data_IF_507503215864
#
_entry.id   IF_507503215864
#
_cell.length_a   1.000
_cell.length_b   1.000
_cell.length_c   1.000
_cell.angle_alpha   90.00
_cell.angle_beta   90.00
_cell.angle_gamma   90.00
#
_symmetry.space_group_name_H-M   'P 1'
#
loop_
_entity.id
_entity.type
_entity.pdbx_description
1 polymer ?
#
# COMPACT_ATOMS: atom_id res chain seq x y z
N UNK A 1 16.08 -7.34 -3.76
CA UNK A 1 14.47 -5.99 -3.19
C UNK A 1 13.26 -7.37 -3.04
N UNK A 2 13.18 -7.98 -4.22
CA UNK A 2 11.89 -9.04 -4.22
C UNK A 2 11.82 -10.38 -3.03
N UNK A 3 13.28 -10.61 -2.98
CA UNK A 3 13.54 -11.15 -1.82
C UNK A 3 13.43 -11.36 -0.19
N UNK A 4 13.71 -10.11 -0.40
CA UNK A 4 13.77 -9.73 1.28
C UNK A 4 11.83 -9.16 1.34
N UNK A 5 11.12 -9.04 0.98
CA UNK A 5 9.78 -8.82 0.81
C UNK A 5 8.79 -10.11 1.04
N UNK A 6 9.30 -10.89 -0.01
CA UNK A 6 8.03 -12.49 0.16
C UNK A 6 9.12 -13.44 1.42
N UNK A 7 10.37 -12.72 1.97
CA UNK A 7 11.11 -13.24 3.25
C UNK A 7 10.16 -12.76 4.24
N UNK A 8 10.14 -11.56 4.44
CA UNK A 8 9.44 -10.65 5.30
C UNK A 8 8.32 -10.58 5.78
N UNK A 9 7.40 -11.21 4.21
CA UNK A 9 5.95 -11.75 4.52
C UNK A 9 5.65 -13.18 5.23
N UNK A 10 6.47 -13.92 4.34
CA UNK A 10 6.70 -15.44 5.05
C UNK A 10 6.53 -15.22 6.27
N UNK A 11 7.83 -14.71 7.34
CA UNK A 11 8.05 -14.77 8.80
C UNK A 11 6.60 -13.97 8.65
N UNK A 12 5.56 -13.10 8.97
CA UNK A 12 4.98 -12.15 9.08
C UNK A 12 3.74 -13.53 9.45
N UNK A 13 3.34 -14.06 8.16
CA UNK A 13 2.56 -15.10 7.95
C UNK A 13 2.55 -16.38 8.96
N UNK A 14 4.16 -16.87 9.35
CA UNK A 14 4.17 -18.03 10.34
C UNK A 14 3.94 -17.70 11.52
N UNK A 15 3.85 -16.21 12.22
CA UNK A 15 3.94 -15.35 13.02
C UNK A 15 2.33 -15.99 13.52
N UNK A 16 2.01 -15.19 12.29
CA UNK A 16 0.40 -14.89 12.48
C UNK A 16 -0.16 -16.29 12.48
N UNK A 17 0.16 -17.42 11.60
CA UNK A 17 -0.01 -18.65 11.76
C UNK A 17 -0.29 -19.67 12.96
N UNK A 18 0.88 -19.48 13.82
CA UNK A 18 1.51 -19.64 15.15
C UNK A 18 0.77 -18.98 16.43
N UNK A 19 0.56 -17.88 16.21
CA UNK A 19 -0.45 -17.31 17.13
C UNK A 19 -1.60 -17.44 16.95
N UNK A 20 -2.77 -17.62 15.80
CA UNK A 20 -3.31 -17.87 15.51
C UNK A 20 -4.22 -19.21 16.03
N UNK A 21 -3.17 -20.38 15.37
CA UNK A 21 -3.35 -21.36 16.01
C UNK A 21 -3.17 -21.73 17.68
N UNK A 22 -2.61 -20.77 18.25
CA UNK A 22 -2.37 -21.36 19.68
C UNK A 22 -3.70 -20.77 20.46
N UNK A 23 -4.46 -20.03 20.24
CA UNK A 23 -5.52 -19.03 20.32
C UNK A 23 -6.72 -20.33 20.14
N UNK A 24 -6.58 -20.76 18.91
CA UNK A 24 -8.07 -21.62 18.72
C UNK A 24 -7.71 -22.91 18.89
N UNK A 25 -6.37 -23.17 19.64
CA UNK A 25 -6.25 -24.11 19.82
C UNK A 25 -6.81 -23.88 22.22
N UNK A 26 -6.17 -22.98 22.42
CA UNK A 26 -6.44 -22.63 23.92
C UNK A 26 -8.10 -22.51 23.73
N UNK A 27 -9.15 -22.25 22.92
CA UNK A 27 -10.38 -21.92 22.95
C UNK A 27 -11.24 -23.39 22.82
N UNK A 28 -10.45 -24.65 21.86
CA UNK A 28 -10.53 -25.67 22.26
C UNK A 28 -11.11 -25.92 20.98
N UNK A 29 -11.22 -25.04 19.68
CA UNK A 29 -11.78 -25.31 18.47
C UNK A 29 -11.06 -26.61 17.93
N UNK A 30 -11.73 -27.67 17.45
CA UNK A 30 -11.80 -28.62 16.59
C UNK A 30 -10.70 -28.60 15.27
N UNK A 31 -9.92 -28.52 14.92
CA UNK A 31 -9.00 -28.15 13.77
C UNK A 31 -7.98 -27.16 13.81
N UNK A 32 -7.52 -26.73 14.99
CA UNK A 32 -7.07 -24.91 15.49
C UNK A 32 -5.96 -24.99 15.12
N UNK A 33 -5.29 -26.51 14.11
CA UNK A 33 -3.81 -26.39 13.80
C UNK A 33 -4.14 -26.15 12.45
N UNK A 34 -5.24 -26.43 11.22
CA UNK A 34 -5.17 -26.41 10.37
C UNK A 34 -5.85 -24.93 10.07
N UNK A 35 -6.75 -24.25 10.85
CA UNK A 35 -7.38 -23.78 10.84
C UNK A 35 -7.12 -21.92 10.83
N UNK A 36 -6.01 -22.43 11.75
CA UNK A 36 -5.07 -21.29 12.33
C UNK A 36 -3.93 -21.04 10.72
N UNK A 37 -3.07 -21.97 10.47
CA UNK A 37 -2.36 -21.88 9.46
C UNK A 37 -2.93 -21.45 8.43
N UNK A 38 -4.53 -22.00 7.58
CA UNK A 38 -5.07 -21.46 6.93
C UNK A 38 -5.16 -19.70 7.05
N UNK A 39 -5.25 -18.87 8.50
CA UNK A 39 -5.80 -17.90 8.99
C UNK A 39 -4.50 -17.15 8.49
N UNK A 40 -3.32 -17.58 9.23
CA UNK A 40 -2.08 -17.06 9.18
C UNK A 40 -1.95 -17.12 7.32
N UNK A 41 -1.61 -17.84 6.36
CA UNK A 41 -1.76 -17.54 5.22
C UNK A 41 -2.90 -16.20 4.69
N UNK A 42 -3.84 -16.41 4.73
CA UNK A 42 -4.92 -15.80 3.98
C UNK A 42 -4.60 -14.27 4.88
N UNK A 43 -3.88 -14.26 6.01
CA UNK A 43 -3.61 -12.74 6.01
C UNK A 43 -2.37 -12.17 5.54
N UNK A 44 -1.91 -13.14 4.69
CA UNK A 44 -0.84 -12.26 3.89
C UNK A 44 -0.95 -11.36 2.80
N UNK A 45 -2.55 -11.25 2.66
CA UNK A 45 -3.71 -11.05 1.36
C UNK A 45 -3.56 -9.02 1.79
N UNK A 46 -2.83 -8.29 1.18
CA UNK A 46 -3.46 -6.73 1.96
C UNK A 46 -5.01 -6.58 1.51
N UNK A 47 -5.62 -6.13 2.72
CA UNK A 47 -7.20 -5.90 2.90
C UNK A 47 -8.18 -7.13 3.00
N UNK A 48 -7.81 -7.89 1.90
CA UNK A 48 -8.92 -8.79 2.36
C UNK A 48 -7.99 -10.10 3.46
N UNK A 49 -7.27 -9.74 3.55
CA UNK A 49 -6.23 -10.56 4.66
C UNK A 49 -6.93 -10.74 5.92
N UNK A 50 -7.62 -9.67 6.75
CA UNK A 50 -8.13 -9.78 7.83
C UNK A 50 -9.61 -10.86 7.67
N UNK A 51 -10.59 -10.36 6.71
CA UNK A 51 -12.00 -10.68 6.34
C UNK A 51 -11.78 -12.23 6.37
N UNK A 52 -10.41 -12.63 5.42
CA UNK A 52 -10.53 -14.11 5.11
C UNK A 52 -10.36 -14.83 6.25
N UNK A 53 -9.28 -14.17 7.28
CA UNK A 53 -8.66 -14.62 8.36
C UNK A 53 -9.51 -14.80 9.17
N UNK A 54 -10.67 -14.12 9.49
CA UNK A 54 -11.67 -14.36 10.21
C UNK A 54 -12.50 -15.05 9.68
N UNK A 55 -13.29 -15.44 8.50
CA UNK A 55 -13.62 -15.78 8.30
C UNK A 55 -14.54 -17.49 8.38
N UNK A 56 -12.74 -18.20 8.31
CA UNK A 56 -12.51 -19.49 8.65
C UNK A 56 -12.67 -19.83 9.85
N UNK A 57 -11.87 -19.26 11.09
CA UNK A 57 -11.78 -19.73 12.37
C UNK A 57 -13.60 -19.48 12.72
N UNK A 58 -14.41 -18.22 12.17
CA UNK A 58 -15.74 -18.36 12.84
C UNK A 58 -16.09 -19.21 12.34
N UNK A 59 -16.26 -19.50 10.84
CA UNK A 59 -17.29 -20.55 10.42
C UNK A 59 -17.37 -21.81 11.11
N UNK A 60 -16.19 -22.37 11.28
CA UNK A 60 -15.62 -23.74 12.29
C UNK A 60 -16.55 -23.13 13.78
N UNK A 61 -16.07 -21.78 14.14
CA UNK A 61 -16.44 -21.85 15.95
C UNK A 61 -18.51 -21.40 15.82
N UNK A 62 -18.85 -21.24 14.34
CA UNK A 62 -20.57 -21.51 14.30
C UNK A 62 -20.97 -22.90 14.66
N UNK A 63 -20.14 -23.95 14.03
CA UNK A 63 -20.42 -25.57 14.15
C UNK A 63 -19.91 -25.74 15.55
N UNK A 64 -19.25 -24.95 16.14
CA UNK A 64 -18.73 -25.78 17.51
C UNK A 64 -19.70 -25.06 18.43
N UNK A 65 -20.01 -24.03 18.56
CA UNK A 65 -20.13 -23.15 19.68
C UNK A 65 -21.35 -22.46 19.65
N UNK A 66 -22.42 -22.69 20.74
CA UNK A 66 -23.63 -21.66 20.72
C UNK A 66 -23.58 -20.61 21.68
N UNK A 67 -22.45 -20.34 22.16
CA UNK A 67 -22.39 -18.99 22.96
C UNK A 67 -21.43 -18.08 22.31
N UNK A 68 -21.60 -16.78 22.99
CA UNK A 68 -20.94 -15.52 22.40
C UNK A 68 -19.27 -15.73 22.57
N UNK A 69 -18.87 -16.17 23.80
CA UNK A 69 -17.28 -15.69 24.35
C UNK A 69 -16.51 -16.32 23.08
N UNK A 70 -16.19 -17.62 22.59
CA UNK A 70 -15.30 -18.16 21.64
C UNK A 70 -15.36 -17.19 20.39
N UNK A 71 -16.34 -16.14 19.89
CA UNK A 71 -16.59 -15.86 18.94
C UNK A 71 -16.06 -14.27 19.34
N UNK A 72 -15.95 -13.24 20.07
CA UNK A 72 -15.28 -12.26 20.63
C UNK A 72 -13.87 -12.53 20.86
N UNK A 73 -13.54 -13.92 21.52
CA UNK A 73 -12.11 -14.30 21.94
C UNK A 73 -11.43 -13.89 20.53
N UNK A 74 -11.98 -14.92 19.78
CA UNK A 74 -11.33 -15.27 18.10
C UNK A 74 -11.25 -13.48 17.22
N UNK A 75 -12.36 -12.98 17.13
CA UNK A 75 -12.35 -11.96 16.45
C UNK A 75 -11.69 -10.86 16.90
N UNK A 76 -11.15 -10.31 18.35
CA UNK A 76 -10.18 -10.06 18.74
C UNK A 76 -8.83 -9.86 18.29
N UNK A 77 -8.18 -11.36 19.06
CA UNK A 77 -7.17 -12.07 18.59
C UNK A 77 -6.92 -11.75 17.21
N UNK A 78 -7.84 -12.07 16.16
CA UNK A 78 -7.41 -12.18 14.97
C UNK A 78 -7.31 -10.75 13.86
N UNK A 79 -8.06 -9.41 14.93
CA UNK A 79 -8.23 -7.99 14.78
C UNK A 79 -6.40 -7.83 15.01
N UNK A 80 -6.77 -8.20 16.49
CA UNK A 80 -5.40 -7.38 16.66
C UNK A 80 -4.23 -7.78 16.84
N UNK A 81 -3.82 -9.18 15.69
CA UNK A 81 -2.58 -9.55 15.43
C UNK A 81 -2.21 -8.90 13.88
N UNK A 82 -3.55 -8.54 13.25
CA UNK A 82 -3.94 -8.21 11.46
C UNK A 82 -3.33 -6.76 11.69
N UNK A 83 -3.68 -6.02 13.09
CA UNK A 83 -3.08 -4.60 12.81
C UNK A 83 -1.61 -4.56 13.81
N UNK A 84 -1.37 -5.57 14.51
CA UNK A 84 0.27 -5.43 14.55
C UNK A 84 0.86 -5.48 13.23
N UNK A 85 -0.07 -7.00 12.53
CA UNK A 85 1.28 -6.94 11.08
C UNK A 85 1.17 -6.05 10.08
N UNK A 86 -0.35 -5.26 9.93
CA UNK A 86 -0.65 -4.31 9.06
C UNK A 86 0.36 -3.01 9.04
N UNK A 87 0.80 -2.63 10.19
CA UNK A 87 1.43 -1.29 11.10
C UNK A 87 2.95 -1.86 10.72
N UNK A 88 3.58 -3.42 11.02
CA UNK A 88 4.75 -3.54 10.57
C UNK A 88 5.12 -3.99 9.20
N UNK A 89 4.51 -4.00 8.37
CA UNK A 89 4.64 -4.74 7.33
C UNK A 89 4.30 -3.50 6.36
N UNK A 90 3.37 -2.35 6.32
CA UNK A 90 3.26 -1.56 5.49
C UNK A 90 4.45 -0.55 5.43
N UNK A 91 4.59 -0.19 6.43
CA UNK A 91 5.74 1.33 6.87
C UNK A 91 6.94 0.70 6.87
N UNK A 92 7.20 -0.71 6.98
CA UNK A 92 8.91 -0.81 6.37
C UNK A 92 9.42 -1.28 4.98
N UNK A 93 8.00 -1.26 4.20
CA UNK A 93 8.43 -1.34 2.81
C UNK A 93 8.16 -0.23 2.40
N UNK A 94 6.80 0.44 2.36
CA UNK A 94 6.42 1.56 1.39
C UNK A 94 6.96 3.28 2.11
N UNK A 95 7.20 3.14 3.29
CA UNK A 95 8.11 4.40 3.94
C UNK A 95 9.30 4.70 3.17
N UNK A 96 9.73 4.31 2.32
CA UNK A 96 11.16 4.68 1.52
C UNK A 96 10.95 5.18 0.24
N UNK A 97 9.80 5.29 -0.48
CA UNK A 97 9.63 5.18 -1.88
C UNK A 97 8.39 6.48 -2.44
N UNK A 98 7.48 6.44 -1.27
CA UNK A 98 5.85 7.21 -1.32
C UNK A 98 6.60 8.73 -1.16
N UNK A 99 7.31 9.03 -2.03
CA UNK A 99 7.29 10.94 -1.66
C UNK A 99 6.18 11.49 -2.51
N UNK A 100 5.24 11.45 -1.67
CA UNK A 100 3.33 12.23 -2.23
C UNK A 100 3.91 13.54 -1.16
N UNK A 101 3.28 14.73 -1.57
CA UNK A 101 3.64 16.03 -1.04
C UNK A 101 2.79 15.82 -0.22
N UNK A 102 2.66 16.92 0.63
CA UNK A 102 1.66 17.15 1.90
C UNK A 102 0.14 17.67 1.70
N UNK A 103 0.15 18.41 0.53
CA UNK A 103 -0.92 18.55 -0.09
C UNK A 103 -1.94 17.31 -0.72
N UNK A 104 -1.18 16.71 -1.22
CA UNK A 104 -1.41 15.68 -1.95
C UNK A 104 -2.08 14.35 -1.21
N UNK A 105 -1.54 13.82 0.30
CA UNK A 105 -1.91 13.49 1.16
C UNK A 105 -2.90 14.07 1.66
N UNK A 106 -2.82 15.09 1.76
CA UNK A 106 -4.29 16.14 2.87
C UNK A 106 -5.72 15.71 1.93
N UNK A 107 -5.72 16.26 0.62
CA UNK A 107 -6.41 16.06 -0.56
C UNK A 107 -6.79 14.41 -0.49
N UNK A 108 -5.90 13.33 -0.70
CA UNK A 108 -6.38 12.00 -0.70
C UNK A 108 -7.19 11.36 0.17
N UNK A 109 -7.09 12.29 1.79
CA UNK A 109 -7.43 12.01 3.30
C UNK A 109 -9.21 12.35 2.65
N UNK A 110 -9.47 13.49 2.39
CA UNK A 110 -10.53 14.03 2.24
C UNK A 110 -11.37 13.06 1.09
N UNK A 111 -10.94 13.41 0.31
CA UNK A 111 -11.54 12.60 -1.14
C UNK A 111 -11.70 11.41 -0.63
N UNK A 112 -11.09 10.07 -0.13
CA UNK A 112 -11.23 8.78 -0.09
C UNK A 112 -11.88 9.03 1.51
N UNK A 113 -11.85 9.52 2.39
CA UNK A 113 -12.55 10.15 3.56
C UNK A 113 -14.21 9.85 3.58
N UNK A 114 -14.12 11.08 2.22
CA UNK A 114 -15.50 11.31 1.93
C UNK A 114 -15.85 9.79 1.23
N UNK A 115 -15.85 9.49 0.10
CA UNK A 115 -16.23 8.37 -0.59
C UNK A 115 -16.66 7.08 -0.13
N UNK A 116 -15.94 6.45 1.07
CA UNK A 116 -16.36 5.13 1.83
C UNK A 116 -16.01 5.33 3.23
N UNK A 117 -15.84 6.41 3.62
CA UNK A 117 -15.52 6.90 4.90
C UNK A 117 -14.38 6.41 5.60
N UNK A 118 -14.44 5.65 7.01
CA UNK A 118 -13.39 5.37 8.08
C UNK A 118 -12.39 4.36 7.25
N UNK A 119 -13.01 3.53 6.49
CA UNK A 119 -11.72 2.50 5.51
C UNK A 119 -11.37 3.70 3.80
N UNK A 120 -12.19 4.50 3.91
CA UNK A 120 -11.46 5.37 2.73
C UNK A 120 -10.07 6.04 3.53
N UNK A 121 -10.41 6.82 4.90
CA UNK A 121 -9.05 7.02 5.44
C UNK A 121 -8.18 6.84 5.66
N UNK A 122 -8.18 5.19 5.97
CA UNK A 122 -6.96 4.20 6.75
C UNK A 122 -6.43 3.86 5.24
N UNK A 123 -7.16 3.82 3.63
CA UNK A 123 -6.96 3.59 2.49
C UNK A 123 -6.07 5.12 2.00
N UNK A 124 -5.87 6.34 2.24
CA UNK A 124 -5.82 7.09 1.76
C UNK A 124 -4.62 7.17 1.37
N UNK A 125 -3.77 6.84 1.81
CA UNK A 125 -2.25 7.17 1.40
C UNK A 125 -1.31 6.25 -0.02
N UNK A 126 -1.88 4.96 0.44
CA UNK A 126 -1.59 3.48 -0.63
C UNK A 126 -2.15 4.21 -1.65
N UNK A 127 -3.68 4.62 -1.66
CA UNK A 127 -4.54 4.69 -2.72
C UNK A 127 -3.80 6.04 -3.68
N UNK A 128 -4.00 7.04 -3.38
CA UNK A 128 -2.94 8.55 -3.45
C UNK A 128 -1.29 7.80 -4.54
N UNK A 129 -0.42 7.22 -3.37
CA UNK A 129 0.47 6.48 -4.05
C UNK A 129 0.30 5.73 -5.07
N UNK A 130 -0.42 4.84 -5.22
CA UNK A 130 -1.07 4.25 -6.73
C UNK A 130 -1.51 5.08 -7.70
N UNK A 131 -2.32 6.07 -7.71
CA UNK A 131 -2.48 7.08 -8.79
C UNK A 131 -1.55 7.50 -8.89
N UNK A 132 -0.23 8.13 -8.37
CA UNK A 132 0.85 8.83 -8.41
C UNK A 132 1.76 7.85 -9.03
N UNK A 133 2.11 6.65 -8.86
CA UNK A 133 2.91 5.90 -9.44
C UNK A 133 2.06 5.24 -10.88
N UNK A 134 0.95 5.57 -11.04
CA UNK A 134 0.26 5.11 -12.77
C UNK A 134 0.73 6.28 -13.08
N UNK A 135 0.78 7.78 -12.54
CA UNK A 135 1.00 9.02 -13.43
C UNK A 135 2.46 9.11 -13.90
N UNK A 136 3.39 8.28 -12.62
CA UNK A 136 4.99 8.46 -12.85
C UNK A 136 5.34 7.84 -14.09
N UNK A 137 4.34 6.20 -14.85
CA UNK A 137 4.23 5.46 -15.86
C UNK A 137 4.60 6.19 -17.05
N UNK A 138 3.15 7.19 -17.29
CA UNK A 138 2.78 7.55 -18.34
C UNK A 138 3.30 8.81 -18.54
N UNK A 139 4.27 9.43 -19.71
CA UNK A 139 4.68 10.98 -19.88
C UNK A 139 3.81 11.46 -20.19
N UNK A 140 2.60 11.46 -20.37
CA UNK A 140 1.32 12.69 -20.29
C UNK A 140 1.11 13.10 -19.47
N UNK A 141 0.75 12.01 -18.06
CA UNK A 141 0.88 12.44 -16.88
C UNK A 141 1.94 13.27 -15.71
N UNK A 142 3.12 13.25 -16.54
CA UNK A 142 4.17 13.84 -15.90
C UNK A 142 3.40 15.52 -14.80
N UNK A 143 2.20 15.93 -15.53
CA UNK A 143 2.16 17.09 -14.69
C UNK A 143 1.15 16.86 -13.13
N UNK A 144 0.45 16.20 -13.76
CA UNK A 144 -0.40 15.32 -12.45
C UNK A 144 0.55 14.89 -11.78
N UNK A 145 1.33 13.57 -12.07
CA UNK A 145 2.65 12.98 -11.22
C UNK A 145 3.60 14.58 -10.06
N UNK A 146 3.58 15.30 -10.81
CA UNK A 146 4.51 16.25 -10.20
C UNK A 146 3.48 17.14 -9.46
N UNK A 147 2.48 17.66 -9.71
CA UNK A 147 1.22 17.96 -8.54
C UNK A 147 1.07 17.24 -7.32
N UNK A 148 1.30 15.75 -7.54
CA UNK A 148 1.03 15.17 -6.06
C UNK A 148 2.54 15.17 -5.69
N UNK A 149 3.60 15.29 -6.13
CA UNK A 149 4.74 14.59 -5.72
C UNK A 149 5.54 15.63 -4.42
N UNK A 150 6.16 15.68 -3.53
CA UNK A 150 6.76 15.90 -2.32
C UNK A 150 8.17 16.52 -3.11
N UNK A 151 8.62 16.33 -4.19
CA UNK A 151 9.71 16.97 -5.06
C UNK A 151 9.34 16.75 -6.79
N UNK A 152 9.24 17.75 -7.40
CA UNK A 152 8.78 17.33 -8.37
C UNK A 152 10.07 17.37 -9.09
N UNK A 153 10.19 16.05 -9.95
CA UNK A 153 10.98 15.52 -11.40
C UNK A 153 10.79 16.32 -12.41
N UNK A 154 12.09 17.23 -13.13
CA UNK A 154 11.86 17.37 -14.38
C UNK A 154 12.05 16.09 -15.38
N UNK A 155 11.52 16.65 -16.70
CA UNK A 155 10.82 15.54 -17.43
C UNK A 155 11.84 14.24 -17.77
N UNK A 156 11.26 12.84 -18.09
CA UNK A 156 12.53 12.10 -18.37
C UNK A 156 13.38 11.88 -19.15
N UNK A 157 14.35 11.45 -18.85
CA UNK A 157 15.18 11.77 -19.63
C UNK A 157 15.50 11.51 -21.23
N UNK A 158 14.59 10.55 -21.32
CA UNK A 158 14.80 10.09 -22.96
C UNK A 158 13.88 10.75 -23.78
N UNK A 159 12.91 11.59 -23.04
CA UNK A 159 11.98 13.26 -23.62
C UNK A 159 12.44 14.39 -23.89
N UNK A 160 13.48 14.66 -22.68
CA UNK A 160 14.62 15.29 -23.06
C UNK A 160 15.38 14.92 -24.09
N UNK A 161 16.14 14.01 -24.24
CA UNK A 161 16.72 13.23 -25.51
C UNK A 161 16.46 13.66 -26.73
N UNK A 162 14.46 13.62 -27.11
CA UNK A 162 14.12 13.93 -28.22
C UNK A 162 14.35 15.45 -28.73
N UNK A 163 14.00 16.34 -27.47
CA UNK A 163 14.13 17.72 -27.61
C UNK A 163 15.83 18.16 -27.76
N UNK A 164 17.11 17.83 -27.49
CA UNK A 164 18.47 18.20 -27.77
C UNK A 164 18.86 17.51 -28.76
N UNK A 165 18.05 16.12 -29.11
CA UNK A 165 18.26 15.19 -30.83
C UNK A 165 18.22 16.02 -31.53
N UNK A 166 16.74 16.63 -31.10
CA UNK A 166 15.80 17.49 -32.52
C UNK A 166 16.76 18.85 -32.33
N UNK A 167 17.42 19.50 -31.34
CA UNK A 167 17.81 20.78 -31.42
C UNK A 167 19.28 20.44 -32.35
N UNK A 168 19.86 19.12 -31.53
CA UNK A 168 21.17 19.12 -32.73
C UNK A 168 20.89 18.41 -34.04
N UNK A 169 19.86 17.96 -34.54
CA UNK A 169 19.64 17.57 -35.88
C UNK A 169 18.60 18.34 -36.70
N UNK A 170 18.08 19.49 -36.27
CA UNK A 170 17.46 20.45 -36.70
C UNK A 170 17.85 22.04 -35.76
N UNK A 171 19.08 22.49 -36.38
CA UNK A 171 19.81 24.01 -35.94
C UNK A 171 19.07 25.30 -35.91
N UNK A 172 17.48 25.18 -36.33
CA UNK A 172 16.83 25.81 -36.47
C UNK A 172 15.69 26.50 -35.24
N UNK A 173 15.61 25.28 -34.67
CA UNK A 173 14.64 25.26 -33.69
C UNK A 173 15.36 25.89 -32.13
N UNK A 174 16.69 26.63 -32.43
CA UNK A 174 17.68 27.11 -31.26
C UNK A 174 17.08 28.41 -30.93
N UNK A 175 16.42 28.21 -29.69
CA UNK A 175 15.76 29.59 -29.47
C UNK A 175 16.38 30.57 -29.44
N UNK A 176 16.59 31.95 -30.20
CA UNK A 176 17.26 33.16 -30.93
C UNK A 176 17.45 33.88 -29.28
N UNK A 177 18.88 33.95 -29.11
CA UNK A 177 19.56 34.76 -28.25
C UNK A 177 18.81 35.63 -27.33
N UNK A 178 17.96 35.94 -26.63
CA UNK A 178 17.25 37.10 -25.96
C UNK A 178 18.39 38.26 -26.15
N UNK A 179 18.25 39.05 -26.71
CA UNK A 179 19.15 39.98 -26.63
C UNK A 179 19.36 40.92 -25.53
N UNK A 180 20.23 40.56 -24.53
CA UNK A 180 20.40 41.21 -23.30
C UNK A 180 20.89 42.65 -23.38
N UNK A 181 19.73 43.68 -23.15
CA UNK A 181 20.05 45.09 -23.69
C UNK A 181 21.61 45.52 -23.07
N UNK A 182 22.33 45.42 -23.36
CA UNK A 182 23.66 46.35 -22.84
C UNK A 182 23.14 47.45 -22.55
N UNK A 183 23.62 47.74 -21.08
CA UNK A 183 23.21 48.75 -20.70
C UNK A 183 24.58 49.67 -20.60
N UNK A 184 24.75 50.88 -20.99
CA UNK A 184 25.36 52.12 -21.15
C UNK A 184 24.79 52.68 -20.20
#
# INVERSE_FOLDING_TARGET
MIRGFVAGNLIVGSVMAGATTLVLWSVGIKGAIPLGIASGLLNLLPFLGLIASLALPLAAALLQFNTPGPFIVIILTIVLLHVVSANLLIPKFIARRVSIGPVAATVGILFWGWLWGVMGLLLAVPLTAFIKLVADLHPSLCHVSNMLALTPRPTPRWVRYGETALERAIPYLRPRPEKVPVGH
#
